data_IF_488528894597
#
_entry.id   IF_488528894597
#
_cell.length_a   1.000
_cell.length_b   1.000
_cell.length_c   1.000
_cell.angle_alpha   90.00
_cell.angle_beta   90.00
_cell.angle_gamma   90.00
#
_symmetry.space_group_name_H-M   'P 1'
#
loop_
_entity.id
_entity.type
_entity.pdbx_description
1 polymer ?
#
# COMPACT_ATOMS: atom_id res chain seq x y z
N UNK A 1 -9.74 24.03 0.83
CA UNK A 1 -10.53 22.62 1.27
C UNK A 1 -10.40 21.32 0.43
N UNK A 2 -9.14 20.41 1.06
CA UNK A 2 -8.31 19.47 0.56
C UNK A 2 -8.58 18.18 0.33
N UNK A 3 -9.54 17.93 -0.99
CA UNK A 3 -10.45 16.55 -1.25
C UNK A 3 -9.41 15.37 -1.46
N UNK A 4 -9.50 14.06 -0.58
CA UNK A 4 -8.85 13.12 -0.73
C UNK A 4 -10.01 11.98 -1.14
N UNK A 5 -9.33 11.19 -2.31
CA UNK A 5 -9.95 9.95 -2.48
C UNK A 5 -9.12 8.77 -2.15
N UNK A 6 -9.79 8.10 -1.55
CA UNK A 6 -9.13 6.31 -1.53
C UNK A 6 -9.68 5.25 -2.68
N UNK A 7 -9.01 5.47 -3.41
CA UNK A 7 -9.03 4.13 -4.71
C UNK A 7 -8.84 2.78 -3.83
N UNK A 8 -9.43 1.45 -4.11
CA UNK A 8 -9.28 0.16 -3.87
C UNK A 8 -9.36 -0.26 -4.90
N UNK A 9 -8.26 -0.45 -5.96
CA UNK A 9 -7.98 -1.17 -7.22
C UNK A 9 -8.68 -2.98 -6.61
N UNK A 10 -9.99 -3.38 -7.86
CA UNK A 10 -10.13 -4.93 -7.40
C UNK A 10 -10.03 -5.70 -8.85
N UNK A 11 -9.47 -6.47 -9.51
CA UNK A 11 -9.53 -7.78 -10.25
C UNK A 11 -9.99 -8.96 -9.99
N UNK A 12 -10.52 -9.51 -10.87
CA UNK A 12 -11.16 -10.37 -10.67
C UNK A 12 -9.78 -11.71 -11.17
N UNK A 13 -9.30 -10.85 -12.34
CA UNK A 13 -8.50 -11.65 -13.21
C UNK A 13 -6.95 -12.31 -12.59
N UNK A 14 -7.12 -12.33 -11.23
CA UNK A 14 -6.09 -12.93 -10.91
C UNK A 14 -5.40 -14.32 -11.11
N UNK A 15 -3.97 -14.65 -11.85
CA UNK A 15 -3.86 -15.79 -12.09
C UNK A 15 -3.64 -17.00 -11.17
N UNK A 16 -2.57 -16.07 -9.96
CA UNK A 16 -2.77 -17.10 -8.78
C UNK A 16 -3.16 -17.28 -7.91
N UNK A 17 -4.17 -16.51 -7.78
CA UNK A 17 -5.96 -16.63 -7.12
C UNK A 17 -6.90 -16.16 -7.71
N UNK A 18 -7.84 -16.55 -8.41
CA UNK A 18 -8.69 -16.41 -9.28
C UNK A 18 -10.14 -15.83 -8.58
N UNK A 19 -10.70 -14.89 -8.82
CA UNK A 19 -11.37 -14.43 -7.76
C UNK A 19 -11.48 -13.89 -6.24
N UNK A 20 -10.17 -13.41 -6.61
CA UNK A 20 -9.51 -13.32 -4.96
C UNK A 20 -10.40 -12.68 -4.10
N UNK A 21 -10.62 -10.69 -4.61
CA UNK A 21 -11.27 -9.86 -4.37
C UNK A 21 -12.78 -10.54 -3.56
N UNK A 22 -13.61 -11.60 -3.95
CA UNK A 22 -14.78 -12.32 -3.13
C UNK A 22 -14.20 -13.17 -2.56
N UNK A 23 -13.21 -14.14 -2.06
CA UNK A 23 -12.71 -15.07 -1.34
C UNK A 23 -12.72 -14.33 0.08
N UNK A 24 -13.32 -15.33 0.88
CA UNK A 24 -14.01 -15.11 1.90
C UNK A 24 -12.68 -15.24 3.28
N UNK A 25 -12.44 -14.13 4.37
CA UNK A 25 -11.00 -14.23 5.18
C UNK A 25 -11.79 -14.10 6.46
N UNK A 26 -11.90 -15.55 7.39
CA UNK A 26 -12.59 -15.23 8.52
C UNK A 26 -14.15 -15.02 8.14
N UNK A 27 -14.86 -15.55 7.25
CA UNK A 27 -16.60 -15.21 7.31
C UNK A 27 -16.58 -14.11 6.15
N UNK A 28 -15.90 -12.95 6.06
CA UNK A 28 -15.92 -11.75 5.70
C UNK A 28 -15.14 -11.98 4.25
N UNK A 29 -16.01 -11.19 2.70
CA UNK A 29 -15.15 -11.03 1.80
C UNK A 29 -13.74 -10.67 1.79
N UNK A 30 -12.64 -10.72 1.23
CA UNK A 30 -11.26 -9.29 1.31
C UNK A 30 -12.00 -8.31 1.10
N UNK A 31 -12.70 -8.38 0.07
CA UNK A 31 -12.97 -6.65 -0.65
C UNK A 31 -13.77 -5.94 0.70
N UNK A 32 -14.43 -6.39 0.74
CA UNK A 32 -15.58 -5.74 2.22
C UNK A 32 -14.85 -5.37 3.33
N UNK A 33 -13.61 -6.38 3.62
CA UNK A 33 -12.48 -6.26 4.81
C UNK A 33 -11.99 -4.82 4.41
N UNK A 34 -11.01 -4.74 2.98
CA UNK A 34 -10.29 -3.32 2.33
C UNK A 34 -11.21 -2.04 2.87
N UNK A 35 -12.87 -2.65 2.53
CA UNK A 35 -13.75 -1.58 1.94
C UNK A 35 -14.23 -1.00 3.70
N UNK A 36 -14.40 -1.65 4.56
CA UNK A 36 -14.57 -1.07 5.58
C UNK A 36 -13.35 -0.39 6.31
N UNK A 37 -12.26 -0.70 6.19
CA UNK A 37 -10.84 -0.01 6.54
C UNK A 37 -11.00 1.52 6.08
N UNK A 38 -11.58 1.43 4.66
CA UNK A 38 -11.30 2.46 3.57
C UNK A 38 -12.35 3.39 4.22
N UNK A 39 -13.81 3.36 4.08
CA UNK A 39 -14.94 3.90 5.22
C UNK A 39 -14.72 4.13 6.32
N UNK A 40 -13.94 3.45 7.58
CA UNK A 40 -13.42 4.28 8.66
C UNK A 40 -12.15 5.47 8.49
N UNK A 41 -11.72 5.45 8.16
CA UNK A 41 -10.69 6.10 7.64
C UNK A 41 -11.16 7.41 7.23
N UNK A 42 -12.30 7.32 6.26
CA UNK A 42 -13.03 8.67 5.53
C UNK A 42 -14.65 9.42 6.50
N UNK A 43 -14.61 8.50 7.52
CA UNK A 43 -15.66 8.69 8.87
C UNK A 43 -14.69 9.82 9.57
N UNK A 44 -13.42 9.21 9.68
CA UNK A 44 -12.45 10.27 10.53
C UNK A 44 -11.57 11.29 10.08
N UNK A 45 -11.29 11.22 8.69
CA UNK A 45 -10.96 12.16 7.99
C UNK A 45 -12.39 13.43 7.23
N UNK A 46 -11.59 14.82 7.51
CA UNK A 46 -12.60 15.56 6.54
C UNK A 46 -12.20 15.76 5.13
N UNK A 47 -13.23 15.21 4.54
CA UNK A 47 -12.75 15.79 2.76
C UNK A 47 -12.54 14.20 1.87
N UNK A 48 -13.02 13.33 2.84
CA UNK A 48 -12.10 11.24 2.12
C UNK A 48 -13.01 11.04 2.00
N UNK A 49 -13.27 10.65 0.38
CA UNK A 49 -14.15 9.48 -0.14
C UNK A 49 -13.47 8.35 -0.12
N UNK A 50 -14.06 7.28 -0.41
CA UNK A 50 -13.43 6.18 -0.89
C UNK A 50 -14.50 5.65 -2.02
N UNK A 51 -13.43 4.85 -3.09
CA UNK A 51 -14.35 3.90 -4.23
C UNK A 51 -13.21 2.96 -4.71
N UNK A 52 -14.42 1.72 -4.39
CA UNK A 52 -13.65 0.53 -5.28
C UNK A 52 -13.95 0.46 -7.23
N UNK A 53 -12.38 0.42 -7.26
CA UNK A 53 -12.32 0.52 -8.86
C UNK A 53 -12.38 -0.89 -9.25
N UNK A 54 -13.26 -1.34 -10.37
CA UNK A 54 -12.95 -2.74 -10.68
C UNK A 54 -13.45 -2.82 -11.95
N UNK A 55 -13.40 -3.21 -12.63
CA UNK A 55 -13.49 -4.26 -14.33
C UNK A 55 -14.43 -5.23 -14.03
N UNK A 56 -14.98 -5.74 -13.01
CA UNK A 56 -15.63 -7.22 -13.19
C UNK A 56 -17.13 -7.00 -12.85
N UNK A 57 -18.01 -7.16 -13.08
CA UNK A 57 -19.48 -7.34 -12.86
C UNK A 57 -19.78 -8.08 -11.50
N UNK A 58 -18.60 -9.11 -11.25
CA UNK A 58 -19.39 -9.83 -10.01
C UNK A 58 -18.74 -9.23 -9.08
N UNK A 59 -17.79 -8.46 -8.77
CA UNK A 59 -17.28 -7.53 -7.77
C UNK A 59 -18.28 -6.15 -7.87
N UNK A 60 -18.88 -5.47 -8.73
CA UNK A 60 -19.76 -4.83 -9.04
C UNK A 60 -21.21 -5.13 -7.55
N UNK A 61 -21.96 -6.33 -8.43
CA UNK A 61 -22.92 -6.94 -7.50
C UNK A 61 -22.61 -6.84 -5.82
N UNK A 62 -21.08 -7.44 -5.68
CA UNK A 62 -20.85 -7.41 -4.25
C UNK A 62 -20.89 -5.93 -3.97
N UNK A 63 -20.33 -5.38 -4.41
CA UNK A 63 -20.17 -3.74 -3.96
C UNK A 63 -21.80 -3.34 -3.73
N UNK A 64 -22.66 -3.33 -4.71
CA UNK A 64 -24.24 -2.92 -4.20
C UNK A 64 -24.79 -3.97 -3.25
N UNK A 65 -24.94 -5.02 -3.25
CA UNK A 65 -25.30 -5.90 -1.95
C UNK A 65 -24.79 -5.26 -1.13
N UNK A 66 -23.23 -4.89 -0.58
CA UNK A 66 -23.11 -4.04 0.63
C UNK A 66 -22.87 -2.31 0.75
N UNK A 67 -23.54 -1.52 -0.20
CA UNK A 67 -23.63 -0.17 -0.29
C UNK A 67 -22.36 0.10 -0.67
N UNK A 68 -21.71 -0.70 -1.12
CA UNK A 68 -19.85 -0.23 -1.24
C UNK A 68 -19.58 0.91 -2.47
N UNK A 69 -19.37 1.99 -2.51
CA UNK A 69 -19.76 3.13 -3.01
C UNK A 69 -18.37 2.20 -4.45
N UNK A 70 -18.78 2.07 -5.81
CA UNK A 70 -17.79 1.78 -6.89
C UNK A 70 -17.86 2.61 -8.38
N UNK A 71 -16.92 2.58 -9.09
CA UNK A 71 -16.64 2.28 -10.31
C UNK A 71 -15.94 1.85 -11.13
N UNK A 72 -16.87 1.33 -12.48
CA UNK A 72 -16.33 0.46 -13.42
C UNK A 72 -14.68 1.44 -14.43
N UNK A 73 -13.81 0.34 -14.46
CA UNK A 73 -12.74 0.71 -14.85
C UNK A 73 -12.16 0.10 -16.36
N UNK A 74 -11.21 0.47 -16.90
CA UNK A 74 -10.81 -0.16 -18.06
C UNK A 74 -10.19 -1.56 -17.53
N UNK A 75 -10.68 -2.75 -18.37
CA UNK A 75 -9.93 -4.34 -18.42
C UNK A 75 -8.11 -4.31 -18.62
N UNK A 76 -7.96 -3.08 -19.38
CA UNK A 76 -6.49 -2.90 -19.88
C UNK A 76 -5.68 -2.15 -18.41
N UNK A 77 -6.15 -1.96 -17.71
CA UNK A 77 -5.51 -1.47 -16.27
C UNK A 77 -4.56 -2.93 -15.58
N UNK A 78 -3.07 -2.16 -16.31
CA UNK A 78 -2.08 -3.68 -15.27
C UNK A 78 -2.23 -4.17 -14.02
N UNK A 79 -2.11 -2.80 -13.13
CA UNK A 79 -1.90 -2.19 -11.67
C UNK A 79 -2.55 -1.56 -11.48
N UNK A 80 -2.36 -1.53 -10.17
CA UNK A 80 -3.18 -0.81 -8.89
C UNK A 80 -3.35 0.64 -9.23
N UNK A 81 -2.13 1.22 -9.91
CA UNK A 81 -1.39 2.53 -9.53
C UNK A 81 -2.46 2.82 -11.42
N UNK A 82 -2.07 2.18 -12.68
CA UNK A 82 -3.20 2.75 -13.55
C UNK A 82 -4.47 2.59 -13.70
N UNK A 83 -5.04 2.05 -12.32
CA UNK A 83 -6.25 2.04 -11.87
C UNK A 83 -6.85 3.17 -11.15
N UNK A 84 -5.72 3.63 -10.52
CA UNK A 84 -6.29 5.03 -10.10
C UNK A 84 -6.15 6.11 -10.93
N UNK A 85 -5.49 5.89 -11.99
CA UNK A 85 -5.13 7.15 -12.97
C UNK A 85 -6.47 6.84 -13.61
N UNK A 86 -7.04 5.73 -14.23
CA UNK A 86 -8.07 5.50 -14.84
C UNK A 86 -9.69 5.78 -13.80
N UNK A 87 -9.39 5.94 -12.73
CA UNK A 87 -10.38 6.75 -12.15
C UNK A 87 -10.21 8.35 -12.04
N UNK A 88 -9.10 9.06 -11.66
CA UNK A 88 -8.71 10.00 -11.72
C UNK A 88 -9.22 10.94 -13.12
N UNK A 89 -9.34 10.22 -13.86
CA UNK A 89 -9.55 10.61 -15.50
C UNK A 89 -11.18 11.16 -15.98
N UNK A 90 -11.99 9.77 -14.95
CA UNK A 90 -13.46 10.08 -15.12
C UNK A 90 -13.89 10.69 -14.01
N UNK A 91 -13.63 11.31 -13.03
CA UNK A 91 -14.27 12.24 -12.22
C UNK A 91 -14.26 13.55 -13.02
N UNK A 92 -15.58 14.16 -12.40
CA UNK A 92 -16.00 15.76 -12.79
C UNK A 92 -14.87 16.72 -12.29
N UNK A 93 -14.48 16.23 -11.39
CA UNK A 93 -13.99 17.25 -10.39
C UNK A 93 -12.69 16.16 -9.43
N UNK A 94 -11.40 16.66 -9.72
CA UNK A 94 -9.90 16.09 -9.15
C UNK A 94 -9.84 16.12 -7.75
N UNK A 95 -9.45 14.68 -7.50
CA UNK A 95 -9.30 15.24 -5.80
C UNK A 95 -7.59 15.15 -5.79
N UNK A 96 -7.59 16.12 -5.05
CA UNK A 96 -5.76 16.39 -4.59
C UNK A 96 -5.16 15.38 -4.28
N UNK A 97 -5.62 14.77 -3.77
CA UNK A 97 -4.53 13.54 -3.24
C UNK A 97 -5.37 12.19 -3.33
N UNK A 98 -4.91 11.14 -4.06
CA UNK A 98 -5.76 9.65 -4.08
C UNK A 98 -4.00 8.74 -3.61
N UNK A 99 -5.12 8.34 -2.74
CA UNK A 99 -4.64 7.30 -2.28
C UNK A 99 -5.01 5.93 -2.63
N UNK A 100 -4.20 4.82 -2.99
CA UNK A 100 -4.01 3.67 -3.94
C UNK A 100 -3.64 2.93 -2.44
N UNK A 101 -5.11 2.05 -2.00
CA UNK A 101 -4.79 0.89 -1.12
C UNK A 101 -5.57 -0.20 -1.69
N UNK A 102 -4.47 -0.87 -1.88
CA UNK A 102 -4.57 -2.08 -2.38
C UNK A 102 -5.85 -3.16 -1.83
N UNK A 103 -6.99 -3.68 -2.70
CA UNK A 103 -7.87 -4.21 -2.98
C UNK A 103 -7.66 -6.29 -1.98
N UNK A 104 -5.72 -6.40 -1.79
CA UNK A 104 -5.83 -7.39 -1.26
C UNK A 104 -5.06 -7.15 -0.29
N UNK A 105 -5.05 -6.27 0.62
CA UNK A 105 -4.51 -5.62 2.28
C UNK A 105 -5.97 -5.73 2.87
N UNK A 106 -6.68 -7.00 3.01
CA UNK A 106 -7.38 -6.88 4.07
C UNK A 106 -6.92 -6.58 5.61
N UNK A 107 -6.01 -6.58 5.79
CA UNK A 107 -5.30 -6.41 7.33
C UNK A 107 -4.18 -4.99 7.36
N UNK A 108 -4.26 -3.99 6.07
CA UNK A 108 -3.96 -2.72 6.40
C UNK A 108 -4.43 -1.69 7.68
N UNK A 109 -3.31 -1.40 8.67
CA UNK A 109 -3.86 -0.63 9.64
C UNK A 109 -4.92 0.34 9.05
N UNK A 110 -5.86 0.99 9.89
CA UNK A 110 -6.11 2.35 9.45
C UNK A 110 -5.53 3.33 9.53
N UNK A 111 -4.72 3.38 10.75
CA UNK A 111 -3.68 4.47 10.95
C UNK A 111 -2.23 4.65 9.73
N UNK A 112 -2.12 3.81 9.11
CA UNK A 112 -1.52 3.88 8.43
C UNK A 112 -2.23 4.82 7.08
N UNK A 113 -2.95 4.76 6.58
CA UNK A 113 -4.08 5.59 6.16
C UNK A 113 -3.70 6.93 6.07
N UNK A 114 -4.48 6.97 7.51
CA UNK A 114 -4.23 8.45 8.11
C UNK A 114 -3.17 9.51 8.31
N UNK A 115 -2.16 8.13 8.11
CA UNK A 115 -0.69 8.69 8.77
C UNK A 115 -0.06 9.03 7.00
N UNK A 116 -0.99 8.81 6.24
CA UNK A 116 -0.32 8.53 4.80
C UNK A 116 -0.90 10.19 4.30
N UNK A 117 -2.68 10.58 4.48
CA UNK A 117 -3.22 11.76 4.51
C UNK A 117 -2.68 12.94 5.47
N UNK A 118 -2.41 12.98 6.64
CA UNK A 118 -1.68 13.63 7.25
C UNK A 118 -0.57 13.87 7.20
N UNK A 119 0.26 12.96 6.53
CA UNK A 119 1.73 13.56 6.04
C UNK A 119 1.92 14.58 4.42
N UNK A 120 0.46 14.43 3.84
CA UNK A 120 0.38 14.92 2.56
C UNK A 120 -0.09 16.35 3.09
N UNK A 121 -0.92 16.44 3.65
CA UNK A 121 -1.56 17.77 4.24
C UNK A 121 -0.11 18.60 5.27
N UNK A 122 0.68 18.03 5.75
CA UNK A 122 1.54 18.96 6.27
C UNK A 122 2.78 19.03 5.65
N UNK A 123 2.90 18.31 4.39
CA UNK A 123 4.32 18.17 3.45
C UNK A 123 4.34 19.43 2.34
N UNK A 124 5.33 19.93 2.47
CA UNK A 124 5.56 21.29 1.36
C UNK A 124 6.32 20.73 -0.42
N UNK A 125 6.72 19.48 0.11
CA UNK A 125 7.75 18.94 -1.15
C UNK A 125 7.43 17.75 -1.45
N UNK A 126 6.20 16.61 -0.80
CA UNK A 126 6.39 15.81 -1.46
C UNK A 126 5.24 15.78 -2.29
N UNK A 127 5.15 14.78 -3.52
CA UNK A 127 4.08 14.48 -4.44
C UNK A 127 3.48 13.44 -4.47
N UNK A 128 4.63 11.93 -3.98
CA UNK A 128 4.28 10.98 -3.86
C UNK A 128 4.31 10.48 -2.46
N UNK A 129 3.73 9.42 -1.72
CA UNK A 129 3.97 9.26 -0.14
C UNK A 129 3.73 7.84 0.14
N UNK A 130 5.08 7.26 0.46
CA UNK A 130 4.46 5.69 1.16
C UNK A 130 4.87 5.60 2.00
N UNK A 131 4.19 4.74 3.25
CA UNK A 131 5.09 4.11 4.71
C UNK A 131 6.38 3.35 4.68
N UNK A 132 6.91 3.16 5.78
CA UNK A 132 8.18 2.28 6.18
C UNK A 132 7.67 2.19 7.31
N UNK A 133 8.12 0.90 7.76
CA UNK A 133 8.62 0.30 9.07
C UNK A 133 9.74 0.24 9.62
N UNK A 134 10.53 0.58 10.32
CA UNK A 134 12.13 0.17 11.43
C UNK A 134 11.72 -1.34 11.69
N UNK A 135 12.96 -2.04 11.29
CA UNK A 135 12.90 -3.67 11.38
C UNK A 135 13.78 -3.36 12.61
N UNK A 136 13.31 -4.65 13.74
CA UNK A 136 14.26 -4.81 14.76
C UNK A 136 15.20 -5.30 14.33
N UNK A 137 16.30 -5.77 14.88
CA UNK A 137 17.31 -6.80 14.43
C UNK A 137 16.36 -8.16 13.59
N UNK A 138 15.51 -8.77 15.40
CA UNK A 138 14.97 -10.21 14.84
C UNK A 138 14.18 -10.12 13.94
N UNK A 139 13.50 -9.07 13.30
CA UNK A 139 12.80 -9.01 12.20
C UNK A 139 13.74 -8.72 10.85
N UNK A 140 14.47 -8.09 10.95
CA UNK A 140 15.41 -8.07 10.12
C UNK A 140 16.39 -9.81 9.80
N UNK A 141 16.47 -10.12 11.04
CA UNK A 141 16.98 -11.70 10.48
C UNK A 141 15.95 -12.46 10.22
N UNK A 142 14.85 -12.08 10.54
CA UNK A 142 13.50 -13.31 9.21
C UNK A 142 13.40 -12.50 8.05
N UNK A 143 13.23 -11.70 7.92
CA UNK A 143 13.50 -10.83 6.34
C UNK A 143 14.25 -11.13 5.31
N UNK A 144 15.76 -11.89 6.30
CA UNK A 144 16.88 -12.68 5.60
C UNK A 144 16.61 -14.04 5.47
N UNK A 145 15.71 -14.26 6.12
CA UNK A 145 15.45 -16.20 6.31
C UNK A 145 14.49 -16.14 4.56
N UNK A 146 13.43 -15.42 4.76
CA UNK A 146 12.65 -15.38 3.66
C UNK A 146 12.77 -15.41 2.63
N UNK A 147 14.07 -13.93 2.06
CA UNK A 147 14.79 -13.77 1.25
C UNK A 147 15.45 -15.13 0.28
N UNK A 148 15.66 -16.20 1.40
CA UNK A 148 16.55 -16.76 0.64
C UNK A 148 15.15 -18.20 0.01
N UNK A 149 14.18 -17.75 0.34
CA UNK A 149 12.88 -18.60 -0.52
C UNK A 149 12.31 -17.74 -1.37
N UNK A 150 12.12 -16.69 -0.94
CA UNK A 150 11.54 -15.66 -1.89
C UNK A 150 12.60 -14.29 -2.14
N UNK A 151 13.46 -14.41 -3.22
CA UNK A 151 14.22 -13.50 -2.92
C UNK A 151 13.77 -11.90 -3.08
N UNK A 152 13.09 -11.61 -3.86
CA UNK A 152 11.98 -10.22 -4.24
C UNK A 152 11.14 -9.85 -3.26
N UNK A 153 10.64 -10.87 -2.36
CA UNK A 153 9.55 -10.39 -1.22
C UNK A 153 10.29 -8.99 -0.47
N UNK A 154 9.31 -8.55 0.24
CA UNK A 154 10.09 -7.59 1.02
C UNK A 154 10.94 -5.98 0.93
N UNK A 155 10.34 -5.22 0.03
CA UNK A 155 10.87 -4.43 -0.31
C UNK A 155 11.79 -3.47 0.76
N UNK A 156 12.82 -2.61 0.71
CA UNK A 156 13.73 -1.98 1.76
C UNK A 156 13.69 -0.52 1.15
N UNK A 157 14.53 0.36 1.78
CA UNK A 157 14.44 1.81 1.87
C UNK A 157 15.35 2.30 2.14
N UNK A 158 16.07 3.11 1.82
CA UNK A 158 16.89 4.30 2.21
C UNK A 158 16.31 5.61 1.96
N UNK A 159 16.32 6.10 3.01
CA UNK A 159 15.38 8.05 3.43
C UNK A 159 16.52 8.70 4.03
N UNK A 160 16.38 9.81 3.75
CA UNK A 160 17.26 11.11 3.95
C UNK A 160 16.35 11.89 4.75
N UNK A 161 17.09 12.57 4.99
CA UNK A 161 16.92 13.23 7.05
C UNK A 161 15.83 14.17 6.50
N UNK A 162 15.31 14.67 5.38
CA UNK A 162 13.80 15.09 4.95
C UNK A 162 12.99 14.64 4.98
N UNK A 163 12.82 13.08 5.24
CA UNK A 163 12.04 12.07 4.72
C UNK A 163 11.94 11.33 3.50
N UNK A 164 12.86 11.84 2.87
CA UNK A 164 12.46 11.66 1.15
C UNK A 164 13.34 9.97 0.96
N UNK A 165 12.59 9.55 0.10
CA UNK A 165 13.27 8.18 -0.23
C UNK A 165 14.53 8.60 -1.12
N UNK A 166 15.44 7.68 -1.02
CA UNK A 166 16.60 8.50 -1.74
C UNK A 166 16.86 6.82 -2.86
N UNK A 167 16.50 5.63 -2.65
CA UNK A 167 15.86 4.33 -3.15
C UNK A 167 15.43 3.30 -2.52
N UNK A 168 14.39 2.54 -3.37
CA UNK A 168 13.96 1.71 -3.47
C UNK A 168 14.98 0.02 -3.41
N UNK A 169 15.24 -0.93 -3.13
CA UNK A 169 15.50 -2.12 -3.55
C UNK A 169 14.49 -3.26 -3.16
N UNK A 170 14.69 -4.51 -3.63
CA UNK A 170 14.27 -5.61 -3.70
C UNK A 170 15.46 -6.53 -2.71
N UNK A 171 16.67 -5.57 -2.95
CA UNK A 171 17.91 -6.50 -2.11
C UNK A 171 17.95 -5.75 -0.45
N UNK A 172 18.62 -6.24 0.52
CA UNK A 172 18.65 -5.11 1.64
C UNK A 172 19.57 -4.34 2.02
N UNK A 173 18.93 -3.30 1.94
CA UNK A 173 19.63 -1.72 2.36
C UNK A 173 19.42 -1.19 3.26
N UNK A 174 20.51 -0.43 4.03
CA UNK A 174 22.18 -0.50 3.37
C UNK A 174 22.45 -1.69 3.84
N UNK A 175 23.95 -1.93 2.87
CA UNK A 175 25.36 -2.71 3.46
C UNK A 175 24.99 -2.06 5.50
N UNK A 176 25.63 -3.04 6.21
CA UNK A 176 25.47 -2.90 7.54
C UNK A 176 27.42 -2.83 7.91
N UNK A 177 27.74 -2.11 7.96
CA UNK A 177 29.33 -2.09 8.35
C UNK A 177 29.24 -2.59 10.18
N UNK A 178 30.02 -2.92 10.77
CA UNK A 178 30.12 -3.57 12.18
C UNK A 178 28.36 -4.01 12.76
N UNK A 179 27.83 -4.68 12.22
CA UNK A 179 26.76 -5.27 12.90
C UNK A 179 26.85 -5.67 13.92
N UNK A 180 27.53 -6.48 14.19
CA UNK A 180 27.96 -7.13 15.79
C UNK A 180 27.47 -6.01 16.90
N UNK A 181 28.69 -5.20 16.67
CA UNK A 181 28.44 -3.62 17.58
C UNK A 181 27.53 -2.89 17.69
N UNK A 182 26.36 -2.60 16.54
CA UNK A 182 25.59 -1.72 16.16
C UNK A 182 24.38 -2.09 17.08
N UNK A 183 24.09 -4.01 17.12
CA UNK A 183 23.51 -4.90 17.78
C UNK A 183 23.19 -4.63 19.30
N UNK A 184 24.30 -4.16 19.79
CA UNK A 184 24.71 -4.10 20.82
C UNK A 184 24.45 -2.67 21.62
N UNK A 185 24.04 -1.71 20.67
CA UNK A 185 24.15 -0.14 21.10
C UNK A 185 22.85 0.24 20.94
N UNK A 186 21.58 -0.78 19.70
CA UNK A 186 20.37 0.18 19.37
C UNK A 186 19.60 -1.83 19.30
N UNK A 187 18.21 -1.66 20.19
CA UNK A 187 17.36 -3.03 19.46
C UNK A 187 16.45 -2.92 17.84
N UNK A 188 16.73 -1.24 17.76
CA UNK A 188 16.60 -1.39 15.58
C UNK A 188 17.50 -1.37 14.79
N UNK A 189 17.98 -2.01 14.18
CA UNK A 189 18.30 -2.15 12.56
C UNK A 189 17.94 -1.27 11.84
N UNK A 190 19.12 -0.63 11.25
CA UNK A 190 19.30 0.47 10.20
C UNK A 190 18.12 0.27 8.77
N UNK A 191 17.54 -0.81 8.85
CA UNK A 191 16.89 -1.23 7.84
C UNK A 191 15.16 -1.13 7.76
N UNK A 192 15.19 -0.14 6.87
CA UNK A 192 13.70 0.08 6.55
C UNK A 192 13.20 -0.87 5.35
N UNK A 193 11.83 -1.55 6.17
CA UNK A 193 10.97 -2.22 5.17
C UNK A 193 9.90 -1.09 4.41
N UNK A 194 9.56 -0.94 3.09
CA UNK A 194 8.33 -0.54 2.48
C UNK A 194 7.50 -0.80 2.75
N UNK A 195 6.14 -0.74 2.95
CA UNK A 195 5.37 -0.50 2.95
C UNK A 195 3.90 -0.37 1.56
N UNK A 196 3.68 -0.97 0.91
CA UNK A 196 2.92 -0.99 -0.61
C UNK A 196 1.88 -0.50 -0.16
N UNK A 197 1.58 0.32 0.18
CA UNK A 197 0.44 1.65 0.72
C UNK A 197 0.98 2.87 -0.17
N UNK A 198 0.33 3.48 -0.98
CA UNK A 198 0.52 4.77 -1.70
C UNK A 198 -0.55 5.70 -2.21
N UNK A 199 -0.02 6.88 -1.71
CA UNK A 199 -0.20 8.47 -1.77
C UNK A 199 -0.12 9.17 -3.18
N UNK A 200 -0.52 9.61 -3.64
CA UNK A 200 -0.18 10.87 -5.04
C UNK A 200 -0.96 11.93 -4.74
N UNK A 201 -0.28 12.95 -5.14
CA UNK A 201 -1.07 13.97 -6.10
C UNK A 201 -1.32 13.56 -7.31
N UNK A 202 -2.32 14.43 -7.28
CA UNK A 202 -3.33 14.49 -8.76
C UNK A 202 -1.98 14.50 -10.01
N UNK A 203 -1.41 15.96 -9.61
CA UNK A 203 -0.27 15.72 -10.79
C UNK A 203 0.87 14.90 -10.84
N UNK A 204 1.43 14.14 -9.63
CA UNK A 204 2.40 13.67 -9.61
C UNK A 204 1.70 12.05 -10.75
N UNK A 205 0.63 11.66 -10.35
CA UNK A 205 0.10 10.46 -10.85
C UNK A 205 -0.07 11.01 -12.20
N UNK A 206 -1.08 11.94 -12.60
CA UNK A 206 -0.72 12.43 -14.22
C UNK A 206 0.70 12.33 -15.01
N UNK A 207 1.71 12.57 -14.28
CA UNK A 207 3.50 12.92 -14.65
C UNK A 207 3.33 11.03 -14.93
N UNK A 208 2.78 10.41 -14.29
CA UNK A 208 3.28 8.86 -13.94
C UNK A 208 3.16 8.46 -15.62
N UNK A 209 1.76 9.00 -15.90
CA UNK A 209 1.58 8.12 -17.22
C UNK A 209 1.67 9.07 -18.07
N UNK A 210 2.68 9.94 -18.09
CA UNK A 210 3.61 10.81 -19.11
C UNK A 210 4.67 10.39 -19.11
N UNK A 211 5.49 9.56 -18.69
CA UNK A 211 6.92 9.22 -18.31
C UNK A 211 7.15 7.61 -19.04
N UNK A 212 8.00 7.15 -19.69
CA UNK A 212 8.35 5.79 -20.12
C UNK A 212 8.41 4.93 -18.90
N UNK A 213 8.30 3.60 -18.92
CA UNK A 213 9.01 2.97 -18.07
C UNK A 213 10.52 3.14 -17.68
N UNK A 214 10.80 3.20 -15.97
CA UNK A 214 11.98 3.62 -15.73
C UNK A 214 13.56 2.22 -15.82
N UNK A 215 14.65 2.90 -15.55
CA UNK A 215 15.44 1.55 -15.66
C UNK A 215 15.46 0.70 -14.52
N UNK A 216 15.35 1.20 -13.25
CA UNK A 216 14.77 0.33 -12.07
C UNK A 216 14.03 0.29 -12.11
N UNK A 217 12.90 1.01 -12.74
CA UNK A 217 11.36 0.11 -12.16
C UNK A 217 11.33 -1.07 -13.01
N UNK A 218 12.18 -0.85 -14.15
CA UNK A 218 12.03 -2.58 -14.79
C UNK A 218 12.86 -3.60 -14.28
N UNK A 219 14.17 -3.65 -13.28
CA UNK A 219 14.91 -4.24 -12.91
C UNK A 219 14.51 -4.16 -11.75
N UNK A 220 14.01 -3.79 -10.67
CA UNK A 220 13.47 -4.01 -9.61
C UNK A 220 12.05 -4.72 -9.56
N UNK A 221 11.00 -4.66 -10.56
CA UNK A 221 10.02 -4.80 -10.49
C UNK A 221 9.12 -3.80 -9.42
N UNK A 222 9.45 -2.28 -9.26
CA UNK A 222 8.58 -1.48 -8.82
C UNK A 222 8.56 -0.24 -9.02
N UNK A 223 7.10 0.11 -9.30
CA UNK A 223 6.76 1.08 -10.07
C UNK A 223 6.78 2.69 -9.27
N UNK A 224 7.45 2.67 -8.01
CA UNK A 224 7.54 3.88 -7.42
C UNK A 224 9.19 4.20 -8.26
N UNK A 225 9.83 3.62 -8.28
CA UNK A 225 11.39 4.00 -9.06
C UNK A 225 11.23 4.97 -10.29
N UNK A 226 9.75 4.81 -10.98
CA UNK A 226 9.33 5.85 -12.11
C UNK A 226 9.74 7.16 -11.59
N UNK A 227 9.29 7.45 -10.15
CA UNK A 227 8.71 8.59 -9.71
C UNK A 227 10.43 9.09 -9.62
N UNK A 228 11.43 8.48 -8.53
CA UNK A 228 12.54 8.74 -8.42
C UNK A 228 13.53 8.81 -9.51
N UNK A 229 13.51 8.48 -10.64
CA UNK A 229 13.91 8.35 -11.71
C UNK A 229 13.92 9.80 -12.34
N UNK A 230 12.61 10.07 -12.25
CA UNK A 230 12.05 11.43 -12.63
C UNK A 230 12.52 12.88 -11.61
N UNK A 231 12.97 12.47 -10.73
CA UNK A 231 13.08 13.60 -9.78
C UNK A 231 11.43 14.07 -8.84
N UNK A 232 10.76 13.22 -9.23
CA UNK A 232 9.61 13.22 -8.27
C UNK A 232 9.59 12.85 -6.83
N UNK A 233 9.83 13.52 -5.68
CA UNK A 233 10.07 13.75 -4.56
C UNK A 233 8.90 12.39 -3.89
N UNK A 234 9.14 11.04 -3.03
CA UNK A 234 8.66 10.31 -3.10
C UNK A 234 8.74 10.30 -1.27
N UNK A 235 7.93 11.03 -0.30
CA UNK A 235 8.21 11.20 1.37
C UNK A 235 8.06 10.13 1.56
N UNK A 236 8.68 9.65 2.86
CA UNK A 236 8.58 8.59 3.41
C UNK A 236 8.09 8.39 4.68
N UNK A 237 6.81 7.92 5.15
CA UNK A 237 5.56 8.21 6.35
C UNK A 237 6.06 7.02 7.54
N UNK A 238 6.75 7.65 8.47
CA UNK A 238 6.88 6.29 9.56
C UNK A 238 5.85 5.56 10.05
N UNK A 239 5.47 4.25 9.92
CA UNK A 239 4.46 3.39 10.47
C UNK A 239 4.78 2.76 11.86
N UNK A 240 3.69 2.07 12.47
CA UNK A 240 4.11 0.95 13.16
C UNK A 240 2.81 -0.23 13.54
N UNK A 241 3.38 -1.04 13.79
CA UNK A 241 1.73 -1.92 13.61
C UNK A 241 0.89 -2.07 15.04
N UNK A 242 1.23 -0.90 16.02
CA UNK A 242 1.10 -0.66 17.28
C UNK A 242 1.12 -2.14 18.15
N UNK A 243 1.37 -3.11 18.07
CA UNK A 243 1.33 -4.60 18.58
C UNK A 243 0.31 -5.52 17.97
N UNK A 244 0.27 -5.07 16.75
CA UNK A 244 -0.85 -6.53 15.94
C UNK A 244 0.67 -6.95 14.99
N UNK A 245 0.07 -7.79 14.38
CA UNK A 245 1.23 -8.76 13.74
C UNK A 245 0.85 -8.25 11.96
N UNK A 246 1.77 -7.64 11.08
CA UNK A 246 1.95 -7.15 9.74
C UNK A 246 2.03 -8.18 9.02
N UNK A 247 1.03 -8.23 8.02
CA UNK A 247 0.92 -8.85 6.92
C UNK A 247 1.28 -8.44 5.76
N UNK A 248 1.96 -8.86 4.41
CA UNK A 248 1.56 -8.67 3.12
C UNK A 248 0.46 -8.87 2.77
N UNK A 249 0.19 -8.30 1.49
CA UNK A 249 -0.92 -8.80 0.81
C UNK A 249 -1.37 -10.24 0.29
N UNK A 250 -2.44 -10.42 0.42
CA UNK A 250 -3.35 -11.86 0.02
C UNK A 250 -2.84 -12.16 -1.39
N UNK A 251 -1.78 -12.87 -1.82
CA UNK A 251 -1.61 -13.41 -3.31
C UNK A 251 -1.74 -15.44 -3.55
N UNK A 252 -1.62 -15.88 -2.32
CA UNK A 252 -2.18 -17.17 -2.19
C UNK A 252 -3.11 -18.08 -1.42
N UNK A 253 -3.37 -19.26 -1.45
CA UNK A 253 -4.09 -19.72 -0.42
C UNK A 253 -3.66 -19.41 1.04
N UNK A 254 -2.27 -19.97 0.60
CA UNK A 254 -1.64 -19.63 2.23
C UNK A 254 -1.22 -18.54 3.18
N UNK A 255 -1.53 -17.35 2.02
CA UNK A 255 -1.83 -15.77 2.73
C UNK A 255 -3.66 -15.76 3.30
N UNK A 256 -4.26 -16.31 2.43
CA UNK A 256 -5.75 -16.73 3.37
C UNK A 256 -5.52 -17.38 5.03
N UNK A 257 -5.23 -17.99 4.71
CA UNK A 257 -4.82 -19.08 6.28
C UNK A 257 -3.87 -18.29 6.90
N UNK A 258 -3.07 -17.50 6.51
CA UNK A 258 -2.00 -16.51 7.21
C UNK A 258 -2.95 -15.16 8.18
N UNK A 259 -3.99 -14.99 6.81
CA UNK A 259 -4.44 -13.43 7.59
C UNK A 259 -6.08 -14.16 8.61
N UNK A 260 -5.81 -15.57 8.60
CA UNK A 260 -7.07 -15.48 9.33
C UNK A 260 -6.40 -16.20 10.29
N UNK A 261 -5.19 -16.82 10.54
CA UNK A 261 -4.51 -16.73 12.07
C UNK A 261 -4.43 -15.47 12.40
N UNK A 262 -3.92 -14.58 11.85
CA UNK A 262 -3.62 -13.15 12.34
C UNK A 262 -4.76 -12.38 13.12
N UNK A 263 -6.50 -12.73 12.32
CA UNK A 263 -7.36 -12.32 12.86
C UNK A 263 -7.53 -12.76 14.02
N UNK A 264 -7.65 -14.29 14.48
CA UNK A 264 -7.57 -15.14 15.40
C UNK A 264 -6.89 -14.69 16.72
N UNK A 265 -6.03 -14.31 16.41
CA UNK A 265 -4.45 -14.07 17.34
C UNK A 265 -4.92 -12.24 18.21
N UNK A 266 -4.85 -11.48 16.81
CA UNK A 266 -5.16 -9.64 17.63
C UNK A 266 -6.48 -9.48 17.23
N UNK A 267 -7.82 -10.13 17.29
CA UNK A 267 -9.03 -9.46 17.06
C UNK A 267 -9.03 -9.01 15.53
N UNK A 268 -10.45 -8.65 15.41
CA UNK A 268 -10.37 -7.78 14.18
C UNK A 268 -9.63 -6.50 14.45
N UNK A 269 -9.97 -5.00 13.66
CA UNK A 269 -9.96 -4.04 13.96
C UNK A 269 -11.56 -3.29 14.67
N UNK A 270 -10.94 -2.88 15.92
CA UNK A 270 -12.42 -1.68 15.94
C UNK A 270 -12.74 -0.62 14.83
N UNK A 271 -13.53 -0.88 13.87
CA UNK A 271 -13.79 0.30 13.04
C UNK A 271 -15.14 1.22 13.27
N UNK A 272 -15.22 0.98 14.39
CA UNK A 272 -16.02 2.15 15.58
C UNK A 272 -16.07 3.62 14.90
N UNK A 273 -16.62 4.46 14.40
CA UNK A 273 -16.52 5.80 14.02
C UNK A 273 -15.87 6.93 15.70
#
# INVERSE_FOLDING_TARGET
MHKTLIVIPARYGSTRLPGKPLLKIAGTEMLLRVADIARYVCQTQSECDYVVATDDERIVQLCEQHQVPYLMTSEQCNSGTERCFDVLQQLPEKPDFIVNLQGDNPLCPPWFISALIESWKSSSVGEVFTPYVELTWQELDKLREVKQVTPFSGTTVQINRDLLAMTFSKNIIPAIRKEASMRQNSTLSPVKRHIGLYGYTAKALEAYFAMPESTYEHCEGLEQMRFLENNIAVKMVKVGYQGRTGMSGVDSPEDIQRAEAIIASDGEYDLTP
#
